data_IF_132631257107
#
_entry.id   IF_132631257107
#
_cell.length_a   1.000
_cell.length_b   1.000
_cell.length_c   1.000
_cell.angle_alpha   90.00
_cell.angle_beta   90.00
_cell.angle_gamma   90.00
#
_symmetry.space_group_name_H-M   'P 1'
#
loop_
_entity.id
_entity.type
_entity.pdbx_description
1 polymer ?
#
# COMPACT_ATOMS: atom_id res chain seq x y z
N UNK A 1 47.91 -46.69 8.27
CA UNK A 1 46.52 -47.35 7.37
C UNK A 1 45.40 -46.46 7.51
N UNK A 2 45.10 -45.57 6.99
CA UNK A 2 44.90 -43.91 7.24
C UNK A 2 42.73 -44.25 6.60
N UNK A 3 42.34 -44.18 7.88
CA UNK A 3 40.70 -44.35 7.80
C UNK A 3 40.52 -42.28 8.14
N UNK A 4 40.46 -41.66 7.09
CA UNK A 4 40.01 -40.25 7.14
C UNK A 4 38.80 -40.35 7.11
N UNK A 5 38.60 -39.66 8.18
CA UNK A 5 37.00 -39.49 8.44
C UNK A 5 36.85 -38.33 7.97
N UNK A 6 35.67 -38.60 7.05
CA UNK A 6 35.21 -36.96 6.40
C UNK A 6 34.25 -36.79 6.56
N UNK A 7 34.54 -35.59 7.35
CA UNK A 7 33.74 -34.54 7.93
C UNK A 7 31.98 -33.92 7.16
N UNK A 8 31.06 -33.82 7.73
CA UNK A 8 29.68 -33.38 6.72
C UNK A 8 30.00 -32.18 7.11
N UNK A 9 30.38 -31.50 5.95
CA UNK A 9 30.91 -30.14 5.77
C UNK A 9 29.12 -29.77 4.72
N UNK A 10 28.64 -29.01 5.41
CA UNK A 10 27.58 -27.89 4.83
C UNK A 10 27.27 -28.11 3.95
N UNK A 11 25.83 -28.40 3.41
CA UNK A 11 25.20 -27.81 2.45
C UNK A 11 24.46 -26.56 2.34
N UNK A 12 24.77 -25.63 2.31
CA UNK A 12 24.72 -24.74 1.84
C UNK A 12 24.07 -23.83 0.13
N UNK A 13 23.08 -24.39 -0.30
CA UNK A 13 22.46 -24.54 -1.34
C UNK A 13 21.65 -23.36 -1.67
N UNK A 14 21.70 -21.84 -1.57
CA UNK A 14 21.20 -20.78 -1.95
C UNK A 14 20.23 -21.18 -3.51
N UNK A 15 19.39 -22.00 -3.21
CA UNK A 15 18.13 -22.61 -4.01
C UNK A 15 17.45 -21.47 -3.77
N UNK A 16 17.34 -21.33 -5.09
CA UNK A 16 16.11 -19.77 -5.60
C UNK A 16 14.49 -20.26 -5.63
N UNK A 17 14.02 -20.21 -5.32
CA UNK A 17 12.61 -20.00 -4.76
C UNK A 17 11.64 -19.26 -6.19
N UNK A 18 10.77 -19.72 -6.55
CA UNK A 18 10.21 -18.97 -7.86
C UNK A 18 8.74 -18.51 -7.11
N UNK A 19 8.50 -17.41 -7.27
CA UNK A 19 6.80 -16.72 -6.53
C UNK A 19 6.41 -16.34 -7.88
N UNK A 20 5.29 -16.46 -8.01
CA UNK A 20 4.16 -16.16 -9.15
C UNK A 20 3.31 -14.43 -8.56
N UNK A 21 3.28 -13.97 -9.10
CA UNK A 21 2.34 -12.11 -9.29
C UNK A 21 1.63 -11.96 -10.38
N UNK A 22 0.66 -11.24 -10.08
CA UNK A 22 0.20 -10.19 -11.05
C UNK A 22 0.18 -8.92 -11.05
N UNK A 23 1.13 -8.26 -11.52
CA UNK A 23 1.24 -7.15 -11.99
C UNK A 23 -0.26 -5.93 -12.08
N UNK A 24 -0.53 -5.33 -10.97
CA UNK A 24 -1.70 -4.26 -11.15
C UNK A 24 -1.49 -2.78 -11.31
N UNK A 25 0.25 -2.56 -11.77
CA UNK A 25 0.24 -1.28 -12.01
C UNK A 25 -0.43 -1.03 -13.64
N UNK A 26 -0.79 -1.73 -14.33
CA UNK A 26 -1.14 -1.50 -15.27
C UNK A 26 -2.92 -2.49 -15.57
N UNK A 27 -3.44 -2.09 -16.67
CA UNK A 27 -4.76 -2.43 -17.52
C UNK A 27 -4.31 -3.98 -17.73
N UNK A 28 -2.94 -4.37 -18.36
CA UNK A 28 -2.56 -5.47 -18.98
C UNK A 28 -2.39 -6.69 -18.26
N UNK A 29 -2.16 -6.42 -17.00
CA UNK A 29 -1.74 -7.63 -15.81
C UNK A 29 -0.99 -8.54 -16.21
N UNK A 30 0.09 -8.42 -16.29
CA UNK A 30 1.33 -9.08 -16.81
C UNK A 30 1.38 -10.17 -15.60
N UNK A 31 1.62 -11.52 -15.71
CA UNK A 31 2.09 -12.20 -14.84
C UNK A 31 3.22 -12.00 -15.07
N UNK A 32 3.71 -12.55 -13.42
CA UNK A 32 5.29 -11.98 -13.15
C UNK A 32 5.61 -13.17 -12.71
N UNK A 33 7.17 -13.67 -12.64
CA UNK A 33 7.49 -14.95 -12.12
C UNK A 33 8.82 -13.98 -11.70
N UNK A 34 9.04 -14.14 -10.16
CA UNK A 34 9.80 -13.26 -9.30
C UNK A 34 10.69 -14.61 -8.79
N UNK A 35 11.65 -14.65 -9.20
CA UNK A 35 12.98 -15.48 -8.61
C UNK A 35 13.73 -14.93 -7.39
N UNK A 36 13.68 -15.77 -6.18
CA UNK A 36 13.89 -15.01 -4.87
C UNK A 36 15.37 -16.48 -3.99
N UNK A 37 16.51 -15.77 -3.19
CA UNK A 37 17.19 -16.66 -2.44
C UNK A 37 16.30 -15.73 -0.84
N UNK A 38 16.16 -16.69 0.11
CA UNK A 38 15.89 -15.85 1.17
C UNK A 38 14.65 -14.90 0.69
N UNK A 39 14.80 -13.68 0.96
CA UNK A 39 14.20 -12.65 0.92
C UNK A 39 14.62 -11.41 0.16
N UNK A 40 15.60 -12.37 -0.73
CA UNK A 40 16.12 -11.27 -1.75
C UNK A 40 16.09 -11.65 -3.23
N UNK A 41 15.43 -10.98 -3.59
CA UNK A 41 15.34 -10.87 -5.57
C UNK A 41 16.31 -10.38 -5.91
N UNK A 42 16.12 -11.92 -7.01
CA UNK A 42 17.26 -12.20 -7.93
C UNK A 42 16.99 -11.28 -9.24
N UNK A 43 15.96 -12.34 -9.96
CA UNK A 43 14.80 -11.98 -10.80
C UNK A 43 13.98 -11.84 -11.06
N UNK A 44 13.27 -10.73 -12.14
CA UNK A 44 11.75 -10.77 -12.36
C UNK A 44 11.53 -10.66 -13.66
N UNK A 45 10.92 -12.04 -13.67
CA UNK A 45 10.42 -12.31 -15.37
C UNK A 45 9.05 -12.23 -15.71
N UNK A 46 8.42 -12.25 -17.00
CA UNK A 46 7.21 -12.10 -17.81
C UNK A 46 6.53 -10.73 -17.13
N UNK A 47 7.39 -9.92 -17.42
CA UNK A 47 6.82 -8.46 -17.31
C UNK A 47 7.30 -7.79 -19.00
N UNK A 48 6.16 -7.22 -19.36
CA UNK A 48 6.40 -5.89 -20.82
C UNK A 48 6.92 -4.95 -20.74
N UNK A 49 6.78 -4.11 -19.22
CA UNK A 49 7.75 -3.04 -19.05
C UNK A 49 8.58 -2.53 -18.06
N UNK A 50 9.14 -1.97 -17.28
CA UNK A 50 9.71 -1.48 -16.44
C UNK A 50 9.13 -1.37 -15.50
N UNK A 51 8.12 -1.20 -15.18
CA UNK A 51 7.35 -0.79 -14.18
C UNK A 51 6.57 -2.31 -13.32
N UNK A 52 6.42 -3.42 -14.63
CA UNK A 52 6.74 -4.50 -13.92
C UNK A 52 7.74 -5.00 -13.16
N UNK A 53 8.48 -4.38 -13.05
CA UNK A 53 10.35 -5.38 -12.77
C UNK A 53 9.67 -4.23 -11.27
N UNK A 54 9.67 -3.22 -11.25
CA UNK A 54 9.15 -2.56 -9.77
C UNK A 54 8.39 -3.23 -8.54
N UNK A 55 7.35 -3.39 -9.78
CA UNK A 55 6.35 -4.01 -9.14
C UNK A 55 6.73 -5.78 -8.63
N UNK A 56 6.73 -6.34 -9.48
CA UNK A 56 6.96 -7.70 -8.96
C UNK A 56 8.06 -7.60 -7.15
N UNK A 57 9.30 -6.78 -7.57
CA UNK A 57 10.29 -6.49 -6.74
C UNK A 57 9.49 -5.93 -5.43
N UNK A 58 9.04 -5.02 -5.91
CA UNK A 58 8.03 -4.25 -4.38
C UNK A 58 7.14 -5.36 -3.74
N UNK A 59 6.16 -6.16 -4.50
CA UNK A 59 5.28 -6.77 -4.36
C UNK A 59 5.60 -8.04 -3.28
N UNK A 60 7.29 -8.33 -3.40
CA UNK A 60 7.83 -9.61 -2.87
C UNK A 60 7.95 -8.93 -1.40
N UNK A 61 8.70 -8.10 -1.58
CA UNK A 61 9.83 -7.35 -0.37
C UNK A 61 8.62 -6.77 0.50
N UNK A 62 8.20 -6.00 -0.24
CA UNK A 62 7.23 -4.68 0.96
C UNK A 62 5.88 -4.63 0.13
N UNK A 63 5.06 -5.66 0.25
CA UNK A 63 3.43 -5.84 -0.47
C UNK A 63 2.68 -4.46 0.12
N UNK A 64 2.40 -3.43 -0.85
CA UNK A 64 1.54 -2.34 -0.08
C UNK A 64 0.02 -1.67 -0.90
N UNK A 65 -0.85 -1.34 -0.51
CA UNK A 65 -2.35 -1.57 -1.29
C UNK A 65 -2.34 0.27 -1.23
N UNK A 66 -2.79 1.22 -2.26
CA UNK A 66 -4.05 2.01 -1.91
C UNK A 66 -4.94 1.63 -1.36
N UNK A 67 -4.89 2.62 0.01
CA UNK A 67 -6.31 2.71 0.98
C UNK A 67 -7.44 3.88 0.37
N UNK A 68 -8.51 4.00 0.06
CA UNK A 68 -9.53 4.91 -0.06
C UNK A 68 -10.95 4.08 0.75
N UNK A 69 -11.30 5.49 1.74
CA UNK A 69 -12.21 5.15 2.14
C UNK A 69 -13.40 6.16 2.73
N UNK A 70 -14.20 6.16 3.37
CA UNK A 70 -15.14 7.56 3.78
C UNK A 70 -14.80 7.88 5.36
N UNK A 71 -14.70 8.87 5.98
CA UNK A 71 -14.72 9.23 7.53
C UNK A 71 -16.04 10.49 7.29
N UNK A 72 -17.10 10.59 8.94
CA UNK A 72 -17.34 11.39 8.93
C UNK A 72 -17.11 12.71 8.81
N UNK A 73 -18.36 13.63 8.44
CA UNK A 73 -18.52 14.84 7.76
C UNK A 73 -19.42 15.62 8.91
N UNK A 74 -19.27 16.70 9.47
CA UNK A 74 -20.06 18.10 9.93
C UNK A 74 -19.97 18.90 9.04
N UNK A 75 -21.50 19.60 9.01
CA UNK A 75 -21.35 21.08 8.63
C UNK A 75 -21.32 21.29 6.67
N UNK A 76 -20.94 20.13 6.15
CA UNK A 76 -20.74 20.00 5.11
C UNK A 76 -22.19 19.64 4.12
N UNK A 77 -22.56 19.75 2.79
CA UNK A 77 -23.64 19.35 2.41
C UNK A 77 -23.72 17.24 2.04
N UNK A 78 -22.70 17.01 2.68
CA UNK A 78 -23.15 15.36 2.76
C UNK A 78 -22.23 14.68 4.56
N UNK A 79 -22.62 14.17 4.95
CA UNK A 79 -22.16 13.52 5.91
C UNK A 79 -20.89 12.55 5.88
N UNK A 80 -20.44 12.74 4.65
CA UNK A 80 -19.23 11.73 4.33
C UNK A 80 -18.54 12.32 3.75
N UNK A 81 -17.22 12.46 4.11
CA UNK A 81 -15.79 13.08 3.03
C UNK A 81 -14.87 11.61 3.00
N UNK A 82 -15.13 11.88 1.35
CA UNK A 82 -14.14 10.98 0.80
C UNK A 82 -12.55 11.11 1.28
N UNK A 83 -11.56 10.12 1.34
CA UNK A 83 -10.61 10.18 1.85
C UNK A 83 -9.74 9.21 1.25
N UNK A 84 -8.43 9.35 1.04
CA UNK A 84 -7.41 8.44 0.67
C UNK A 84 -6.39 8.61 1.85
N UNK A 85 -5.20 7.24 1.85
CA UNK A 85 -4.09 7.13 2.00
C UNK A 85 -2.85 8.25 1.65
N UNK A 86 -1.97 9.44 1.73
CA UNK A 86 -1.39 9.74 0.67
C UNK A 86 -0.69 8.90 -0.20
N UNK A 87 0.21 8.07 0.67
CA UNK A 87 0.28 6.60 -0.13
C UNK A 87 -0.13 5.28 0.34
N UNK A 88 0.41 4.68 -0.66
CA UNK A 88 0.27 3.37 -0.27
C UNK A 88 0.44 2.40 0.63
N UNK A 89 -0.38 1.87 1.64
CA UNK A 89 -0.20 1.27 2.70
C UNK A 89 0.25 -0.02 3.24
N UNK A 90 1.55 -0.47 3.81
CA UNK A 90 1.83 -2.14 3.85
C UNK A 90 0.51 -3.03 4.14
N UNK A 91 0.78 -3.85 3.00
CA UNK A 91 -0.51 -4.94 3.17
C UNK A 91 -1.05 -5.52 5.19
N UNK A 92 0.08 -6.39 5.84
CA UNK A 92 -0.10 -6.08 7.34
C UNK A 92 -0.76 -5.32 7.76
N UNK A 93 -0.48 -4.11 7.45
CA UNK A 93 -1.12 -2.78 8.18
C UNK A 93 -2.38 -2.11 7.99
N UNK A 94 -2.73 -2.91 6.75
CA UNK A 94 -3.93 -1.96 6.11
C UNK A 94 -5.13 -2.05 7.00
N UNK A 95 -5.51 -3.27 7.53
CA UNK A 95 -6.37 -3.24 8.47
C UNK A 95 -6.34 -2.45 9.55
N UNK A 96 -5.45 -2.28 10.62
CA UNK A 96 -5.18 -1.16 11.81
C UNK A 96 -5.04 -0.05 11.09
N UNK A 97 -4.48 0.21 10.34
CA UNK A 97 -4.77 1.80 9.90
C UNK A 97 -6.40 2.02 9.17
N UNK A 98 -7.25 1.14 8.41
CA UNK A 98 -9.00 1.51 8.60
C UNK A 98 -9.27 1.24 10.01
N UNK A 99 -8.98 0.74 10.91
CA UNK A 99 -9.48 0.66 11.88
C UNK A 99 -9.38 1.91 13.07
N UNK A 100 -7.99 2.73 12.38
CA UNK A 100 -7.25 3.52 13.44
C UNK A 100 -8.68 5.12 12.97
N UNK A 101 -9.31 4.79 11.44
CA UNK A 101 -9.97 5.72 11.18
C UNK A 101 -11.62 5.52 11.44
N UNK A 102 -11.90 4.71 12.62
CA UNK A 102 -13.27 4.69 12.69
C UNK A 102 -13.46 5.73 13.66
N UNK A 103 -14.70 6.21 13.32
CA UNK A 103 -15.00 7.48 14.08
C UNK A 103 -14.62 8.68 14.02
N UNK A 104 -13.55 8.98 13.21
CA UNK A 104 -13.06 10.08 12.81
C UNK A 104 -14.34 10.96 11.72
N UNK A 105 -14.19 12.46 12.61
CA UNK A 105 -15.07 13.57 12.37
C UNK A 105 -14.41 14.28 12.14
N UNK A 106 -14.54 15.08 10.62
CA UNK A 106 -13.89 16.26 9.88
C UNK A 106 -15.30 17.03 9.98
N UNK A 107 -14.35 18.69 10.62
CA UNK A 107 -15.79 19.58 10.33
C UNK A 107 -15.66 20.45 8.76
N UNK A 108 -16.39 20.56 7.98
CA UNK A 108 -16.43 21.87 6.92
C UNK A 108 -16.20 23.04 7.49
N UNK A 109 -15.08 24.14 6.73
CA UNK A 109 -14.70 23.40 4.75
C UNK A 109 -13.97 22.25 5.04
N UNK A 110 -13.52 21.76 3.77
CA UNK A 110 -12.27 21.04 3.43
C UNK A 110 -11.99 21.33 2.65
N UNK A 111 -10.76 21.69 2.24
CA UNK A 111 -10.18 21.72 1.04
C UNK A 111 -9.62 20.34 0.66
N UNK A 112 -9.34 20.29 -0.75
CA UNK A 112 -9.18 18.92 -2.20
C UNK A 112 -7.60 18.91 -1.86
N UNK A 113 -7.48 17.72 -0.86
CA UNK A 113 -5.89 17.20 -0.49
C UNK A 113 -5.82 17.75 0.67
N UNK A 114 -6.57 18.25 1.89
CA UNK A 114 -6.49 18.61 3.27
C UNK A 114 -6.02 17.37 3.64
N UNK A 115 -4.78 17.46 5.05
CA UNK A 115 -4.91 16.47 5.66
C UNK A 115 -5.57 15.93 6.93
N UNK A 116 -6.52 15.19 7.34
CA UNK A 116 -7.64 14.92 7.49
C UNK A 116 -7.03 14.24 9.28
N UNK A 117 -5.73 13.58 8.98
CA UNK A 117 -5.12 12.73 10.18
C UNK A 117 -4.07 13.06 9.72
N UNK A 118 -2.62 12.83 10.66
CA UNK A 118 -1.29 12.62 10.34
C UNK A 118 -0.95 11.47 10.86
N UNK A 119 0.07 10.59 10.48
CA UNK A 119 0.56 9.33 10.70
C UNK A 119 0.03 8.42 11.17
N UNK A 120 -1.51 7.84 10.45
CA UNK A 120 -2.35 7.06 10.83
C UNK A 120 -1.79 5.53 11.10
N UNK A 121 -1.98 5.42 12.58
CA UNK A 121 -1.63 3.83 13.30
C UNK A 121 0.11 3.82 12.87
N UNK A 122 0.90 5.36 13.10
CA UNK A 122 2.19 4.81 13.42
C UNK A 122 2.66 4.67 12.20
N UNK A 123 2.02 5.06 10.90
CA UNK A 123 2.85 4.31 9.75
C UNK A 123 3.36 5.03 8.87
N UNK A 124 3.61 6.03 9.44
CA UNK A 124 4.30 7.91 8.56
C UNK A 124 3.36 7.94 7.44
N UNK A 125 2.32 7.82 7.50
CA UNK A 125 1.07 7.77 6.01
C UNK A 125 -0.20 8.37 6.33
N UNK A 126 -0.33 9.80 6.11
CA UNK A 126 -1.51 10.45 6.36
C UNK A 126 -2.84 10.25 5.52
N UNK A 127 -3.90 10.22 6.08
CA UNK A 127 -4.90 10.37 5.20
C UNK A 127 -5.41 11.79 5.00
N UNK A 128 -5.62 11.85 3.69
CA UNK A 128 -6.00 13.20 2.78
C UNK A 128 -7.52 13.04 2.13
N UNK A 129 -8.12 14.14 1.93
CA UNK A 129 -9.20 14.66 1.70
C UNK A 129 -8.94 14.33 0.18
N UNK A 130 -9.80 13.74 -0.54
CA UNK A 130 -10.23 13.77 -1.87
C UNK A 130 -11.02 14.30 -2.85
N UNK A 131 -11.69 15.07 -2.45
CA UNK A 131 -12.94 16.27 -2.57
C UNK A 131 -13.33 17.40 -1.67
N UNK A 132 -13.21 18.74 -2.57
CA UNK A 132 -13.08 19.93 -1.27
C UNK A 132 -14.65 20.22 -1.39
N UNK A 133 -15.06 21.07 0.10
CA UNK A 133 -16.24 20.46 1.15
C UNK A 133 -15.99 22.19 1.13
N UNK A 134 -17.39 22.74 0.65
CA UNK A 134 -17.91 23.73 1.30
C UNK A 134 -18.63 24.05 2.24
N UNK A 135 -18.70 24.97 3.36
CA UNK A 135 -19.49 24.42 4.72
C UNK A 135 -20.95 24.78 4.51
N UNK A 136 -21.93 24.24 4.70
CA UNK A 136 -23.75 24.43 4.22
C UNK A 136 -24.09 26.01 4.66
N UNK A 137 -23.50 26.81 5.76
CA UNK A 137 -23.80 27.93 5.66
C UNK A 137 -23.25 29.02 4.27
N UNK A 138 -22.01 28.73 4.13
CA UNK A 138 -21.73 29.16 2.53
C UNK A 138 -22.64 28.79 1.12
N UNK A 139 -23.50 28.04 0.97
CA UNK A 139 -24.27 27.27 0.17
C UNK A 139 -25.43 28.32 0.43
N UNK A 140 -26.02 28.59 1.05
CA UNK A 140 -27.53 29.18 1.39
C UNK A 140 -26.85 30.86 0.58
N UNK A 141 -25.51 31.40 -0.01
CA UNK A 141 -25.63 32.67 0.11
C UNK A 141 -25.54 32.84 -1.67
N UNK A 142 -25.23 31.00 -2.56
CA UNK A 142 -24.69 31.19 -3.36
C UNK A 142 -25.94 30.56 -3.94
N UNK A 143 -27.35 30.70 -3.64
CA UNK A 143 -28.27 30.69 -4.43
C UNK A 143 -29.39 31.39 -4.91
#
# INVERSE_FOLDING_TARGET
MTEQTLPPDEQSTDEAETFVYMCTSCPLGCRLEVDAVDEDVIEVRGHSCKRGVKYGTQEHTDPRRAVSTTVWLHGGPCERLPVRASEPVPKPQVREFVRALQGLVVEAPVDFGAVVASDVAGTGIDLIATREIVSERERETVG
#
